data_IF_853152656173
#
_entry.id   IF_853152656173
#
_cell.length_a   1.000
_cell.length_b   1.000
_cell.length_c   1.000
_cell.angle_alpha   90.00
_cell.angle_beta   90.00
_cell.angle_gamma   90.00
#
_symmetry.space_group_name_H-M   'P 1'
#
loop_
_entity.id
_entity.type
_entity.pdbx_description
1 polymer ?
#
# COMPACT_ATOMS: atom_id res chain seq x y z
N UNK A 1 -30.59 -6.75 39.16
CA UNK A 1 -30.77 -7.46 37.93
C UNK A 1 -29.86 -5.73 37.16
N UNK A 2 -28.94 -5.06 36.75
CA UNK A 2 -28.76 -4.55 35.83
C UNK A 2 -27.45 -4.19 35.41
N UNK A 3 -26.00 -4.68 36.02
CA UNK A 3 -24.79 -4.26 36.69
C UNK A 3 -23.57 -5.50 35.19
N UNK A 4 -24.43 -6.59 34.47
CA UNK A 4 -23.36 -7.38 34.19
C UNK A 4 -23.04 -6.94 32.40
N UNK A 5 -24.28 -5.99 31.63
CA UNK A 5 -23.80 -6.00 30.01
C UNK A 5 -22.85 -4.87 30.12
N UNK A 6 -22.13 -4.13 30.68
CA UNK A 6 -21.01 -3.05 30.72
C UNK A 6 -19.87 -3.30 30.43
N UNK A 7 -19.63 -4.72 31.05
CA UNK A 7 -17.94 -4.51 31.43
C UNK A 7 -17.35 -5.89 29.81
N UNK A 8 -18.40 -6.05 28.91
CA UNK A 8 -17.97 -6.98 28.12
C UNK A 8 -17.95 -6.07 26.59
N UNK A 9 -18.63 -5.11 26.56
CA UNK A 9 -18.45 -4.00 25.54
C UNK A 9 -16.92 -3.38 25.24
N UNK A 10 -16.30 -2.99 27.11
CA UNK A 10 -15.02 -2.36 26.93
C UNK A 10 -14.01 -3.19 26.85
N UNK A 11 -14.13 -4.99 27.33
CA UNK A 11 -13.12 -5.63 27.11
C UNK A 11 -13.28 -6.19 25.94
N UNK A 12 -13.92 -5.88 24.55
CA UNK A 12 -14.23 -6.32 23.51
C UNK A 12 -13.39 -4.94 22.79
N UNK A 13 -13.46 -3.63 22.96
CA UNK A 13 -12.66 -2.87 22.43
C UNK A 13 -11.54 -2.80 22.58
N UNK A 14 -10.81 -3.38 24.03
CA UNK A 14 -9.83 -3.18 24.57
C UNK A 14 -9.03 -4.11 23.68
N UNK A 15 -9.91 -5.40 23.57
CA UNK A 15 -8.89 -6.58 22.53
C UNK A 15 -9.06 -6.42 21.05
N UNK A 16 -9.31 -5.36 20.36
CA UNK A 16 -9.49 -5.32 19.03
C UNK A 16 -8.29 -3.99 19.08
N UNK A 17 -8.38 -2.89 19.98
CA UNK A 17 -7.04 -2.13 19.78
C UNK A 17 -6.32 -2.37 19.99
N UNK A 18 -5.80 -3.41 21.08
CA UNK A 18 -4.28 -4.71 21.06
C UNK A 18 -3.87 -5.07 20.20
N UNK A 19 -5.38 -5.95 19.33
CA UNK A 19 -4.56 -6.57 18.42
C UNK A 19 -3.91 -5.77 16.69
N UNK A 20 -5.13 -4.83 16.61
CA UNK A 20 -4.60 -3.56 15.25
C UNK A 20 -3.19 -3.26 15.71
N UNK A 21 -2.84 -2.81 16.82
CA UNK A 21 -1.67 -2.25 17.25
C UNK A 21 -0.31 -3.49 16.67
N UNK A 22 -0.81 -4.63 17.46
CA UNK A 22 -0.07 -5.60 16.58
C UNK A 22 0.16 -5.55 15.30
N UNK A 23 -0.64 -5.78 14.55
CA UNK A 23 -0.83 -5.75 13.08
C UNK A 23 0.42 -4.86 12.59
N UNK A 24 0.21 -3.47 12.88
CA UNK A 24 1.04 -2.33 12.67
C UNK A 24 2.32 -2.22 13.03
N UNK A 25 2.71 -2.96 14.41
CA UNK A 25 3.83 -2.85 15.23
C UNK A 25 4.57 -4.15 14.24
N UNK A 26 4.26 -4.91 13.50
CA UNK A 26 4.36 -6.09 12.64
C UNK A 26 4.96 -5.29 11.38
N UNK A 27 3.88 -4.45 10.64
CA UNK A 27 4.26 -3.23 9.52
C UNK A 27 5.34 -3.03 9.74
N UNK A 28 5.79 -2.32 10.81
CA UNK A 28 6.86 -1.01 11.47
C UNK A 28 8.46 -1.89 11.42
N UNK A 29 7.71 -3.53 11.82
CA UNK A 29 9.27 -4.16 12.17
C UNK A 29 9.68 -4.88 10.42
N UNK A 30 8.81 -5.15 9.82
CA UNK A 30 8.89 -5.57 8.54
C UNK A 30 9.52 -4.51 7.36
N UNK A 31 9.13 -2.96 7.95
CA UNK A 31 9.88 -1.88 6.86
C UNK A 31 11.05 -1.50 7.68
N UNK A 32 11.54 -2.42 8.88
CA UNK A 32 12.99 -1.76 9.52
C UNK A 32 13.65 -2.84 9.31
N UNK A 33 14.49 -2.72 8.13
CA UNK A 33 15.78 -3.64 7.49
C UNK A 33 16.81 -4.00 8.26
N UNK A 34 17.54 -4.97 8.12
CA UNK A 34 18.45 -5.16 8.91
C UNK A 34 20.02 -4.48 8.27
N UNK A 35 20.85 -3.96 8.62
CA UNK A 35 21.89 -3.59 7.80
C UNK A 35 22.95 -4.57 7.86
N UNK A 36 23.61 -4.86 6.63
CA UNK A 36 24.69 -6.05 6.33
C UNK A 36 25.24 -5.45 6.08
N UNK A 37 25.62 -3.91 5.48
CA UNK A 37 26.89 -3.15 5.05
C UNK A 37 26.23 -2.22 4.75
N UNK A 38 27.29 -0.54 4.49
CA UNK A 38 27.21 0.80 4.18
C UNK A 38 25.91 0.67 3.40
N UNK A 39 25.78 0.01 2.11
CA UNK A 39 24.47 0.27 1.24
C UNK A 39 23.87 -1.05 1.01
N UNK A 40 23.66 -2.38 1.73
CA UNK A 40 23.40 -3.57 1.58
C UNK A 40 22.82 -3.23 2.70
N UNK A 41 21.00 -4.18 2.75
CA UNK A 41 19.85 -4.29 3.93
C UNK A 41 19.35 -5.79 3.71
N UNK A 42 18.81 -6.23 4.50
CA UNK A 42 18.28 -7.54 4.17
C UNK A 42 16.80 -7.35 5.41
N UNK A 43 15.97 -7.15 4.16
CA UNK A 43 14.49 -7.16 5.13
C UNK A 43 13.67 -9.03 4.87
N UNK A 44 12.84 -9.24 5.75
CA UNK A 44 12.26 -10.63 5.62
C UNK A 44 11.06 -10.17 4.70
N UNK A 45 9.85 -11.31 4.49
CA UNK A 45 8.56 -11.23 4.42
C UNK A 45 7.53 -11.47 4.72
N UNK A 46 6.71 -11.26 4.91
CA UNK A 46 5.13 -11.28 5.21
C UNK A 46 4.18 -12.01 4.13
N UNK A 47 3.47 -13.12 4.74
CA UNK A 47 2.38 -13.74 4.04
C UNK A 47 1.23 -12.68 4.29
N UNK A 48 0.37 -11.94 3.21
CA UNK A 48 -0.53 -11.41 3.28
C UNK A 48 -1.59 -11.56 2.42
N UNK A 49 -1.49 -13.38 1.96
CA UNK A 49 -2.76 -13.80 1.16
C UNK A 49 -2.17 -13.87 0.18
N UNK A 50 -1.30 -13.57 -0.64
CA UNK A 50 -0.91 -13.75 -1.97
C UNK A 50 -0.05 -15.02 -2.04
N UNK A 51 0.47 -15.97 -3.25
CA UNK A 51 1.25 -16.89 -3.72
C UNK A 51 2.75 -16.42 -3.65
N UNK A 52 2.83 -14.82 -3.50
CA UNK A 52 4.26 -14.56 -3.52
C UNK A 52 4.17 -13.35 -2.49
N UNK A 53 5.54 -12.67 -2.17
CA UNK A 53 6.09 -11.49 -1.31
C UNK A 53 5.33 -10.48 -2.45
N UNK A 54 4.42 -9.92 -1.40
CA UNK A 54 3.55 -8.28 -2.18
C UNK A 54 4.51 -7.04 -2.12
N UNK A 55 3.87 -6.58 -3.24
CA UNK A 55 4.64 -5.24 -3.88
C UNK A 55 5.12 -4.19 -3.10
N UNK A 56 4.11 -4.19 -2.73
CA UNK A 56 3.76 -2.83 -1.46
C UNK A 56 4.72 -2.64 -0.39
N UNK A 57 5.21 -4.00 -0.04
CA UNK A 57 6.62 -4.32 0.78
C UNK A 57 7.78 -3.77 0.30
N UNK A 58 7.67 -4.60 -0.79
CA UNK A 58 9.19 -4.75 -1.38
C UNK A 58 9.27 -2.63 -1.63
N UNK A 59 8.65 -2.66 -2.05
CA UNK A 59 8.38 -0.83 -2.38
C UNK A 59 8.76 0.03 -0.77
N UNK A 60 8.22 -0.45 0.07
CA UNK A 60 8.28 0.29 0.96
C UNK A 60 9.92 -0.33 1.73
N UNK A 61 10.54 -1.61 1.74
CA UNK A 61 11.41 -1.72 1.77
C UNK A 61 12.58 -0.74 1.08
N UNK A 62 12.52 -1.51 -0.28
CA UNK A 62 13.18 -1.01 -1.16
C UNK A 62 13.60 1.23 -0.25
N UNK A 63 12.26 1.58 -0.50
CA UNK A 63 12.51 3.24 0.23
C UNK A 63 13.11 3.29 1.46
N UNK A 64 12.97 2.62 2.41
CA UNK A 64 13.74 2.20 3.58
C UNK A 64 15.25 2.10 2.96
N UNK A 65 15.86 1.13 2.90
CA UNK A 65 16.96 1.14 2.35
C UNK A 65 17.66 2.10 1.65
N UNK A 66 17.37 2.69 0.66
CA UNK A 66 17.44 4.05 0.43
C UNK A 66 17.23 5.13 1.00
N UNK A 67 16.79 5.42 2.04
CA UNK A 67 16.82 7.01 2.45
C UNK A 67 17.27 6.33 3.61
N UNK A 68 18.18 5.64 3.93
CA UNK A 68 19.40 5.39 5.27
C UNK A 68 20.89 5.39 4.77
N UNK A 69 20.77 5.53 2.98
CA UNK A 69 22.37 6.07 2.60
C UNK A 69 22.32 7.79 2.32
N UNK A 70 20.82 8.56 2.45
CA UNK A 70 20.52 9.94 2.32
C UNK A 70 21.55 10.27 3.26
N UNK A 71 21.84 11.66 2.75
CA UNK A 71 22.10 12.71 4.30
C UNK A 71 20.77 13.33 4.76
N UNK A 72 21.01 13.24 5.72
CA UNK A 72 20.13 14.39 6.68
C UNK A 72 19.18 15.25 6.03
N UNK A 73 17.78 15.52 6.35
CA UNK A 73 16.96 16.25 6.13
C UNK A 73 16.99 16.43 4.87
N UNK A 74 16.93 15.17 4.09
CA UNK A 74 16.38 15.17 2.59
C UNK A 74 15.52 14.04 2.64
N UNK A 75 14.25 14.35 2.33
CA UNK A 75 12.88 13.99 1.85
C UNK A 75 12.79 12.73 0.58
N UNK A 76 12.14 11.66 0.58
CA UNK A 76 11.80 11.17 -0.59
C UNK A 76 10.78 11.74 -1.50
N UNK A 77 10.87 11.83 -2.44
CA UNK A 77 9.91 13.05 -3.60
C UNK A 77 9.40 11.80 -4.17
N UNK A 78 9.91 11.33 -5.04
CA UNK A 78 9.12 10.57 -5.76
C UNK A 78 10.52 9.22 -5.83
N UNK A 79 10.00 8.12 -6.60
CA UNK A 79 10.32 6.82 -6.37
C UNK A 79 9.77 6.47 -8.18
N UNK A 80 10.37 5.20 -8.89
CA UNK A 80 10.03 4.78 -10.11
C UNK A 80 10.11 3.13 -9.83
N UNK A 81 9.74 2.02 -9.93
CA UNK A 81 10.14 0.62 -9.77
C UNK A 81 9.46 0.34 -11.33
N UNK A 82 10.41 -0.87 -11.43
CA UNK A 82 9.70 -2.31 -11.94
C UNK A 82 9.47 -3.70 -11.32
N UNK A 83 8.38 -4.76 -11.26
CA UNK A 83 8.64 -6.02 -11.05
C UNK A 83 9.24 -6.73 -11.54
N UNK A 84 10.43 -7.33 -11.59
CA UNK A 84 11.30 -8.12 -12.56
C UNK A 84 10.78 -9.86 -12.28
N UNK A 85 10.62 -10.00 -11.07
CA UNK A 85 10.57 -11.50 -10.85
C UNK A 85 9.30 -11.94 -9.69
N UNK A 86 8.59 -12.71 -9.56
CA UNK A 86 8.08 -13.31 -8.55
C UNK A 86 8.84 -13.05 -7.40
N UNK A 87 8.51 -12.75 -6.05
CA UNK A 87 9.09 -12.47 -4.93
C UNK A 87 8.74 -13.75 -4.10
N UNK A 88 10.22 -15.09 -3.57
CA UNK A 88 9.47 -15.61 -2.70
C UNK A 88 9.47 -15.09 -1.18
N UNK A 89 8.18 -15.97 -0.62
CA UNK A 89 8.11 -15.59 0.84
C UNK A 89 9.06 -16.49 1.73
N UNK A 90 9.59 -17.46 1.53
CA UNK A 90 10.48 -17.96 2.52
C UNK A 90 11.95 -17.53 2.61
N UNK A 91 11.96 -16.60 1.44
CA UNK A 91 13.65 -16.04 1.64
C UNK A 91 13.52 -14.66 1.81
N UNK A 92 14.62 -14.47 2.68
CA UNK A 92 15.01 -12.70 2.85
C UNK A 92 15.17 -11.99 1.17
N UNK A 93 15.18 -10.86 1.37
CA UNK A 93 15.19 -10.33 0.38
C UNK A 93 16.22 -9.14 0.75
N UNK A 94 17.44 -9.27 -0.49
CA UNK A 94 18.47 -7.80 0.08
C UNK A 94 18.52 -7.00 -1.07
N UNK A 95 18.56 -5.68 -0.30
CA UNK A 95 18.57 -4.20 -1.01
C UNK A 95 19.98 -3.98 -1.43
N UNK A 96 20.22 -3.67 -2.56
CA UNK A 96 21.56 -3.01 -2.91
C UNK A 96 21.10 -1.60 -3.20
N UNK A 97 21.86 -0.56 -2.59
CA UNK A 97 21.32 0.69 -2.63
C UNK A 97 22.86 1.31 -3.63
N UNK A 98 22.61 1.77 -4.66
CA UNK A 98 23.96 2.51 -5.29
C UNK A 98 23.40 4.01 -5.05
N UNK A 99 24.54 4.67 -4.71
CA UNK A 99 24.72 6.14 -4.15
C UNK A 99 24.91 6.93 -5.52
N UNK A 100 24.07 6.80 -6.72
CA UNK A 100 23.95 7.59 -8.13
C UNK A 100 24.55 8.84 -7.60
N UNK A 101 23.76 9.63 -7.13
CA UNK A 101 24.27 11.18 -6.72
C UNK A 101 24.02 11.79 -5.79
N UNK A 102 25.00 12.51 -5.03
CA UNK A 102 24.62 13.87 -4.01
C UNK A 102 24.56 14.98 -4.42
N UNK A 103 24.08 15.82 -5.28
CA UNK A 103 24.14 17.16 -5.04
C UNK A 103 23.70 18.01 -4.53
N UNK A 104 23.41 19.11 -4.47
CA UNK A 104 23.41 20.49 -4.01
C UNK A 104 21.89 20.62 -2.76
N UNK A 105 21.03 20.05 -3.51
CA UNK A 105 19.35 20.09 -3.45
C UNK A 105 19.20 18.88 -3.53
N UNK A 106 19.26 18.24 -4.05
CA UNK A 106 18.78 16.19 -4.92
C UNK A 106 19.92 15.45 -4.41
N UNK A 107 19.36 14.10 -4.04
CA UNK A 107 19.85 13.29 -3.90
C UNK A 107 19.09 12.11 -4.52
N UNK A 108 19.78 11.41 -5.57
CA UNK A 108 19.43 10.15 -6.45
C UNK A 108 20.11 8.55 -5.84
N UNK A 109 19.45 7.75 -5.85
CA UNK A 109 19.41 6.42 -5.25
C UNK A 109 18.81 5.54 -6.07
N UNK A 110 19.17 4.22 -6.34
CA UNK A 110 19.15 3.34 -7.24
C UNK A 110 18.80 1.93 -5.94
N UNK A 111 18.18 1.03 -6.09
CA UNK A 111 17.80 0.07 -5.05
C UNK A 111 17.83 -1.24 -5.87
N UNK A 112 18.19 -2.47 -5.74
CA UNK A 112 18.14 -3.56 -6.62
C UNK A 112 17.61 -4.25 -5.44
N UNK A 113 16.49 -4.91 -5.31
CA UNK A 113 16.40 -6.26 -4.67
C UNK A 113 16.51 -7.48 -5.23
N UNK A 114 17.36 -8.33 -4.63
CA UNK A 114 17.41 -9.61 -5.01
C UNK A 114 17.11 -10.96 -4.31
N UNK A 115 16.86 -12.02 -4.81
CA UNK A 115 16.24 -13.19 -4.09
C UNK A 115 17.43 -14.39 -4.68
N UNK A 116 17.91 -15.15 -4.34
CA UNK A 116 18.87 -16.77 -4.96
C UNK A 116 19.74 -16.07 -5.84
N UNK A 117 20.22 -14.93 -5.84
CA UNK A 117 21.17 -14.31 -6.77
C UNK A 117 20.42 -13.53 -7.80
N UNK A 118 19.28 -13.60 -8.12
CA UNK A 118 18.72 -12.88 -9.17
C UNK A 118 17.75 -11.44 -8.66
N UNK A 119 17.92 -10.76 -9.42
CA UNK A 119 16.81 -9.31 -9.32
C UNK A 119 15.54 -9.71 -9.44
N UNK A 120 14.69 -9.70 -8.28
CA UNK A 120 13.02 -9.61 -8.17
C UNK A 120 12.30 -8.31 -8.43
N UNK A 121 13.18 -6.73 -8.13
CA UNK A 121 12.73 -5.63 -8.59
C UNK A 121 14.16 -4.40 -8.66
N UNK A 122 13.47 -3.66 -9.33
CA UNK A 122 14.76 -2.37 -9.57
C UNK A 122 13.73 -0.93 -9.29
N UNK A 123 14.46 -0.11 -8.82
CA UNK A 123 13.54 1.19 -7.90
C UNK A 123 14.17 2.16 -8.44
N UNK A 124 14.71 3.03 -8.97
CA UNK A 124 15.13 4.48 -8.80
C UNK A 124 14.17 5.97 -7.80
N UNK A 125 14.86 6.58 -7.43
CA UNK A 125 14.31 7.37 -6.05
C UNK A 125 15.06 8.67 -6.22
N UNK A 126 14.14 9.87 -6.09
CA UNK A 126 14.80 10.82 -5.79
C UNK A 126 13.97 11.67 -4.37
N UNK A 127 15.22 12.31 -3.70
CA UNK A 127 15.21 12.94 -2.31
C UNK A 127 15.31 14.42 -2.69
N UNK A 128 14.83 15.35 -1.81
CA UNK A 128 15.07 16.78 -1.70
C UNK A 128 14.82 17.02 -0.63
N UNK A 129 15.82 18.08 -0.19
CA UNK A 129 15.70 19.39 0.98
C UNK A 129 14.74 19.95 0.89
N UNK A 130 14.09 20.43 1.81
CA UNK A 130 12.41 21.34 2.07
C UNK A 130 13.11 22.96 1.30
N UNK A 131 12.25 23.06 0.25
CA UNK A 131 12.10 24.42 -0.16
C UNK A 131 11.36 25.38 -0.41
N UNK A 132 11.38 26.81 -0.76
CA UNK A 132 10.10 27.49 -0.64
C UNK A 132 9.98 27.67 -2.41
N UNK A 133 8.78 27.16 -2.79
CA UNK A 133 8.30 27.85 -4.10
C UNK A 133 6.58 27.99 -4.29
N UNK A 134 6.37 27.82 -5.28
CA UNK A 134 5.01 28.33 -5.76
C UNK A 134 4.35 26.81 -5.40
N UNK A 135 2.76 27.26 -5.33
CA UNK A 135 1.98 25.49 -4.80
C UNK A 135 0.66 25.89 -5.56
N UNK A 136 0.47 24.89 -6.08
CA UNK A 136 -1.35 24.46 -6.14
C UNK A 136 -1.54 23.00 -6.20
N UNK A 137 -2.71 22.79 -5.68
CA UNK A 137 -3.14 21.42 -6.12
C UNK A 137 -4.80 21.38 -7.13
N UNK A 138 -4.88 20.34 -7.70
CA UNK A 138 -5.87 20.16 -7.58
C UNK A 138 -7.20 19.28 -6.30
N UNK A 139 -8.34 19.75 -6.52
CA UNK A 139 -9.86 19.83 -5.40
C UNK A 139 -9.63 18.00 -5.06
N UNK A 140 -9.53 17.84 -4.16
CA UNK A 140 -10.57 16.37 -3.38
C UNK A 140 -11.69 16.48 -4.22
N UNK A 141 -11.91 15.21 -4.77
CA UNK A 141 -13.39 15.27 -4.94
C UNK A 141 -14.89 14.86 -4.10
N UNK A 142 -15.64 15.13 -4.19
CA UNK A 142 -16.64 15.17 -3.08
C UNK A 142 -16.92 13.73 -2.44
N UNK A 143 -16.50 13.47 -1.99
CA UNK A 143 -16.46 11.92 -1.30
C UNK A 143 -16.84 12.13 0.24
N UNK A 144 -18.12 11.42 0.45
CA UNK A 144 -18.11 10.90 1.62
C UNK A 144 -17.22 9.99 2.88
N UNK A 145 -16.93 10.99 3.45
CA UNK A 145 -15.54 10.68 4.80
C UNK A 145 -15.82 9.19 5.05
N UNK A 146 -14.62 9.17 5.54
CA UNK A 146 -14.26 8.00 6.32
C UNK A 146 -15.48 7.14 7.34
N UNK A 147 -16.33 7.68 8.37
CA UNK A 147 -17.46 7.30 9.10
C UNK A 147 -18.47 7.01 8.07
N UNK A 148 -18.89 7.42 6.99
CA UNK A 148 -20.17 6.99 6.29
C UNK A 148 -19.11 6.00 5.34
N UNK A 149 -18.52 5.36 5.13
CA UNK A 149 -17.82 4.20 4.39
C UNK A 149 -17.95 3.18 5.51
N UNK A 150 -18.06 1.82 4.73
CA UNK A 150 -17.80 0.39 4.86
C UNK A 150 -16.48 0.05 5.54
N UNK A 151 -16.18 -0.95 6.43
CA UNK A 151 -14.88 -1.02 7.08
C UNK A 151 -14.53 -2.66 6.03
N UNK A 152 -13.30 -3.02 5.72
CA UNK A 152 -13.27 -3.78 5.24
C UNK A 152 -13.71 -4.99 5.93
N UNK A 153 -12.76 -5.21 7.39
CA UNK A 153 -13.79 -5.94 7.99
C UNK A 153 -14.79 -6.29 8.44
N UNK A 154 -15.78 -4.92 8.19
CA UNK A 154 -17.56 -5.15 8.14
C UNK A 154 -18.08 -5.93 6.81
N UNK A 155 -17.36 -5.98 5.44
CA UNK A 155 -17.64 -6.56 4.62
C UNK A 155 -16.98 -8.07 4.39
N UNK A 156 -15.72 -8.21 5.47
CA UNK A 156 -15.15 -9.86 5.33
C UNK A 156 -16.38 -10.28 6.32
N UNK A 157 -16.75 -9.57 7.28
CA UNK A 157 -17.30 -10.41 8.31
C UNK A 157 -19.14 -10.64 7.49
N UNK A 158 -19.62 -10.37 6.76
CA UNK A 158 -20.80 -10.51 5.47
C UNK A 158 -20.64 -11.46 5.07
N UNK A 159 -19.17 -11.63 4.31
CA UNK A 159 -19.27 -13.08 3.16
C UNK A 159 -18.32 -14.10 3.83
N UNK A 160 -18.34 -14.09 5.31
CA UNK A 160 -17.30 -15.12 5.71
C UNK A 160 -17.83 -16.68 5.33
N UNK A 161 -18.82 -16.65 5.16
CA UNK A 161 -19.71 -17.84 5.35
C UNK A 161 -19.33 -18.47 3.54
N UNK A 162 -18.88 -17.76 2.40
CA UNK A 162 -18.78 -17.51 1.46
C UNK A 162 -17.00 -18.51 1.59
N UNK A 163 -16.47 -18.22 2.26
CA UNK A 163 -14.80 -18.20 2.39
C UNK A 163 -14.68 -20.41 3.24
N UNK A 164 -13.90 -20.92 2.84
CA UNK A 164 -13.73 -22.09 3.25
C UNK A 164 -13.37 -21.76 4.59
N UNK A 165 -13.87 -23.21 5.85
CA UNK A 165 -13.56 -22.92 7.16
C UNK A 165 -12.27 -22.60 7.32
N UNK A 166 -11.21 -23.65 6.83
CA UNK A 166 -9.80 -23.56 6.77
C UNK A 166 -9.05 -22.40 6.88
N UNK A 167 -9.86 -21.39 6.15
CA UNK A 167 -9.08 -19.79 5.98
C UNK A 167 -9.91 -18.72 6.28
N UNK A 168 -10.63 -19.37 7.46
CA UNK A 168 -11.30 -18.25 7.47
C UNK A 168 -10.98 -17.38 8.38
N UNK A 169 -9.90 -17.89 9.24
CA UNK A 169 -8.90 -16.52 10.54
C UNK A 169 -8.01 -16.19 9.53
N UNK A 170 -7.51 -16.69 8.64
CA UNK A 170 -6.57 -16.19 7.93
C UNK A 170 -6.94 -14.83 7.25
N UNK A 171 -8.39 -14.94 7.18
CA UNK A 171 -8.97 -14.16 5.62
C UNK A 171 -10.00 -12.97 7.06
N UNK A 172 -10.22 -13.24 8.03
CA UNK A 172 -10.55 -11.99 9.13
C UNK A 172 -9.66 -11.82 10.18
N UNK A 173 -7.93 -12.05 10.01
CA UNK A 173 -6.95 -11.58 10.09
C UNK A 173 -7.06 -9.91 10.23
N UNK A 174 -6.72 -9.09 11.30
CA UNK A 174 -6.31 -7.52 11.01
C UNK A 174 -5.30 -7.35 10.53
N UNK A 175 -5.19 -6.18 9.46
CA UNK A 175 -4.62 -5.62 8.87
C UNK A 175 -4.13 -4.38 9.01
N UNK A 176 -2.56 -4.06 8.88
CA UNK A 176 -1.59 -3.09 9.46
C UNK A 176 -2.30 -1.88 8.78
N UNK A 177 -2.90 -2.01 7.60
CA UNK A 177 -3.92 -0.96 7.18
C UNK A 177 -5.55 -1.12 7.26
N UNK A 178 -6.17 -0.28 7.93
CA UNK A 178 -7.59 0.27 8.25
C UNK A 178 -7.73 0.90 6.53
N UNK A 179 -9.14 0.23 5.98
CA UNK A 179 -9.56 0.33 4.72
C UNK A 179 -11.29 0.40 4.83
N UNK A 180 -11.43 1.94 4.40
CA UNK A 180 -13.10 1.83 4.17
C UNK A 180 -13.37 2.49 2.70
N UNK A 181 -14.46 1.64 2.44
CA UNK A 181 -15.24 1.86 0.89
C UNK A 181 -16.28 2.23 0.86
N UNK A 182 -16.37 2.88 -0.54
CA UNK A 182 -18.04 3.49 -0.59
C UNK A 182 -18.84 1.95 -1.26
N UNK A 183 -19.80 2.33 -0.61
CA UNK A 183 -20.80 1.31 -0.64
C UNK A 183 -20.79 0.68 -2.56
N UNK A 184 -20.50 -0.85 -2.95
CA UNK A 184 -20.25 -1.26 -4.21
C UNK A 184 -18.63 -1.15 -4.61
N UNK A 185 -18.10 -0.43 -4.48
CA UNK A 185 -16.46 -0.09 -4.55
C UNK A 185 -15.25 -1.51 -3.70
N UNK A 186 -15.79 -2.27 -3.11
CA UNK A 186 -14.48 -3.15 -2.29
C UNK A 186 -14.47 -4.35 -2.90
N UNK A 187 -13.74 -4.45 -3.19
CA UNK A 187 -12.69 -6.11 -3.83
C UNK A 187 -13.36 -7.13 -3.81
N UNK A 188 -14.56 -6.97 -2.73
CA UNK A 188 -15.23 -8.17 -2.27
C UNK A 188 -16.63 -8.18 -2.80
N UNK A 189 -16.71 -7.19 -3.77
CA UNK A 189 -17.98 -6.71 -4.23
C UNK A 189 -18.43 -7.63 -4.70
N UNK A 190 -19.57 -7.98 -5.54
CA UNK A 190 -19.94 -8.57 -7.25
C UNK A 190 -19.55 -7.92 -8.59
N UNK A 191 -18.57 -8.09 -9.22
CA UNK A 191 -18.25 -7.53 -10.34
C UNK A 191 -19.13 -6.55 -10.66
N UNK A 192 -19.61 -5.67 -10.91
CA UNK A 192 -20.63 -4.65 -11.87
C UNK A 192 -20.06 -4.58 -12.86
N UNK A 193 -20.58 -3.83 -14.04
CA UNK A 193 -20.08 -3.18 -15.46
C UNK A 193 -20.19 -1.38 -14.43
N UNK A 194 -18.73 -1.44 -13.70
CA UNK A 194 -18.38 -0.36 -13.26
C UNK A 194 -17.67 0.78 -13.95
N UNK A 195 -17.72 2.06 -13.71
CA UNK A 195 -16.36 3.12 -14.45
C UNK A 195 -15.29 2.91 -13.81
N UNK A 196 -14.21 3.00 -14.38
CA UNK A 196 -12.66 3.21 -13.95
C UNK A 196 -12.09 3.82 -12.61
N UNK A 197 -13.62 4.29 -11.82
CA UNK A 197 -12.80 4.70 -11.11
C UNK A 197 -12.94 4.02 -9.38
N UNK A 198 -12.47 4.53 -8.48
CA UNK A 198 -12.69 3.68 -7.33
C UNK A 198 -11.78 4.74 -6.59
N UNK A 199 -12.51 4.86 -4.71
CA UNK A 199 -12.25 5.34 -4.11
C UNK A 199 -12.12 4.64 -2.67
N UNK A 200 -11.19 4.62 -1.87
CA UNK A 200 -10.87 4.15 -0.38
C UNK A 200 -10.14 4.91 0.49
N UNK A 201 -11.17 5.34 1.55
CA UNK A 201 -9.86 5.47 2.59
C UNK A 201 -9.18 4.84 3.71
N UNK A 202 -8.12 5.29 3.77
CA UNK A 202 -7.13 4.44 4.26
C UNK A 202 -6.51 5.22 5.59
N UNK A 203 -5.47 4.49 6.50
CA UNK A 203 -5.11 4.87 7.39
C UNK A 203 -4.30 3.67 8.05
N UNK A 204 -3.07 3.79 8.59
CA UNK A 204 -2.16 3.02 9.52
C UNK A 204 -2.97 2.60 10.76
N UNK A 205 -3.18 1.65 10.88
CA UNK A 205 -4.29 0.46 12.61
C UNK A 205 -3.85 0.99 13.75
N UNK A 206 -3.23 2.17 13.58
CA UNK A 206 -2.90 2.88 15.61
C UNK A 206 -1.70 3.98 14.97
N UNK A 207 -1.35 4.32 16.11
CA UNK A 207 -0.53 5.73 16.31
C UNK A 207 1.14 5.69 15.67
N UNK A 208 1.52 6.48 14.94
CA UNK A 208 3.08 5.72 14.29
C UNK A 208 3.67 7.42 14.89
N UNK A 209 5.34 7.49 15.57
CA UNK A 209 6.19 7.99 15.49
C UNK A 209 6.02 9.38 14.78
N UNK A 210 6.60 10.41 14.72
CA UNK A 210 6.79 11.65 14.15
C UNK A 210 7.93 11.41 13.23
N UNK A 211 8.11 10.78 12.27
CA UNK A 211 8.79 10.32 11.86
C UNK A 211 8.59 10.04 10.26
N UNK A 212 9.21 11.09 9.42
CA UNK A 212 8.48 11.18 8.06
C UNK A 212 9.05 9.97 7.26
N UNK A 213 10.25 9.44 7.28
CA UNK A 213 10.29 8.57 6.64
C UNK A 213 9.60 6.79 6.70
N UNK A 214 9.07 6.83 8.06
CA UNK A 214 8.09 5.86 8.49
C UNK A 214 6.67 6.02 8.38
N UNK A 215 6.25 7.52 7.70
CA UNK A 215 4.95 7.89 7.50
C UNK A 215 5.24 7.47 5.66
N UNK A 216 6.00 8.04 5.18
CA UNK A 216 6.35 7.89 3.60
C UNK A 216 6.86 6.04 3.50
N UNK A 217 7.39 5.03 4.16
CA UNK A 217 7.57 3.83 4.03
C UNK A 217 5.95 2.70 3.70
N UNK A 218 5.40 3.22 5.05
CA UNK A 218 4.01 2.99 4.98
C UNK A 218 2.96 3.53 3.91
N UNK A 219 3.07 4.44 3.40
CA UNK A 219 2.09 5.07 2.40
C UNK A 219 2.25 4.07 1.03
N UNK A 220 4.11 4.21 0.73
CA UNK A 220 4.05 3.44 -0.39
C UNK A 220 3.76 1.68 -0.19
N UNK A 221 3.64 1.06 1.13
CA UNK A 221 3.90 -0.17 1.07
C UNK A 221 2.12 -0.23 0.86
N UNK A 222 0.60 0.84 1.15
CA UNK A 222 -0.35 0.95 1.00
C UNK A 222 -0.63 1.49 -0.38
N UNK A 223 -0.12 1.97 -0.89
CA UNK A 223 -0.31 2.41 -2.22
C UNK A 223 -0.24 1.50 -3.27
N UNK A 224 0.37 0.33 -3.47
CA UNK A 224 -0.24 -0.92 -3.71
C UNK A 224 -1.37 -1.75 -3.81
N UNK A 225 -2.20 -1.16 -3.02
CA UNK A 225 -3.35 -1.84 -1.90
C UNK A 225 -4.27 -1.55 -2.98
N UNK A 226 -4.79 -2.70 -3.80
CA UNK A 226 -5.96 -2.54 -4.83
C UNK A 226 -5.99 -1.32 -5.93
N UNK A 227 -4.51 -0.68 -6.26
CA UNK A 227 -4.60 -0.14 -7.39
C UNK A 227 -4.93 -0.59 -8.92
N UNK A 228 -4.22 -2.08 -8.93
CA UNK A 228 -4.26 -2.57 -10.33
C UNK A 228 -6.08 -2.89 -10.12
N UNK A 229 -7.13 -3.51 -9.20
CA UNK A 229 -8.17 -3.46 -9.64
C UNK A 229 -9.64 -2.28 -10.13
N UNK A 230 -8.49 -1.44 -10.20
CA UNK A 230 -9.18 -0.03 -10.85
C UNK A 230 -9.85 -0.36 -12.48
N UNK A 231 -8.58 -0.71 -13.08
CA UNK A 231 -8.64 -1.07 -14.34
C UNK A 231 -9.27 -2.72 -14.77
N UNK A 232 -9.88 -3.30 -13.94
CA UNK A 232 -10.23 -4.44 -13.74
C UNK A 232 -12.37 -4.05 -13.98
N UNK A 233 -12.63 -2.66 -13.19
CA UNK A 233 -13.67 -2.80 -12.88
C UNK A 233 -14.68 -2.69 -14.11
N UNK A 234 -14.23 -2.20 -15.36
CA UNK A 234 -14.95 -2.25 -16.61
C UNK A 234 -15.26 -3.32 -16.92
N UNK A 235 -14.85 -4.34 -16.47
CA UNK A 235 -13.87 -5.66 -17.65
C UNK A 235 -15.14 -7.01 -16.50
N UNK A 236 -15.76 -6.26 -15.30
CA UNK A 236 -16.45 -7.63 -14.32
C UNK A 236 -15.15 -8.81 -14.24
N UNK A 237 -14.16 -8.29 -14.30
CA UNK A 237 -12.95 -9.06 -13.68
C UNK A 237 -12.51 -8.51 -12.01
N UNK A 238 -12.38 -10.19 -11.41
CA UNK A 238 -12.57 -10.10 -10.05
C UNK A 238 -11.59 -11.44 -9.53
N UNK A 239 -10.79 -11.09 -8.46
CA UNK A 239 -10.15 -11.63 -7.89
C UNK A 239 -11.19 -12.95 -6.76
N UNK A 240 -12.35 -12.33 -6.47
CA UNK A 240 -13.54 -13.26 -6.19
C UNK A 240 -13.79 -14.63 -6.72
N UNK A 241 -13.69 -14.07 -8.06
CA UNK A 241 -14.52 -14.76 -9.14
C UNK A 241 -13.22 -15.46 -9.87
N UNK A 242 -12.16 -15.82 -10.02
CA UNK A 242 -10.53 -16.18 -10.11
C UNK A 242 -10.42 -16.20 -11.60
N UNK A 243 -11.46 -14.63 -12.06
CA UNK A 243 -11.64 -15.12 -13.30
C UNK A 243 -10.34 -14.27 -14.40
N UNK A 244 -9.42 -13.72 -13.57
CA UNK A 244 -8.38 -12.85 -14.04
C UNK A 244 -6.62 -13.29 -12.98
N UNK A 245 -5.60 -13.68 -14.00
CA UNK A 245 -4.53 -13.37 -13.47
C UNK A 245 -3.37 -12.49 -13.66
N UNK A 246 -3.36 -11.83 -12.28
CA UNK A 246 -2.87 -10.23 -12.70
C UNK A 246 -1.07 -10.27 -12.44
N UNK A 247 -0.75 -9.36 -12.14
CA UNK A 247 0.63 -8.73 -11.74
C UNK A 247 0.88 -7.25 -11.74
N UNK A 248 1.40 -7.23 -10.86
CA UNK A 248 2.03 -5.59 -10.95
C UNK A 248 3.08 -5.34 -11.91
N UNK A 249 3.61 -4.84 -12.93
CA UNK A 249 4.51 -4.21 -13.64
C UNK A 249 5.25 -3.25 -13.08
N UNK A 250 5.16 -2.34 -13.15
CA UNK A 250 5.77 -1.25 -12.18
C UNK A 250 5.26 -0.46 -11.31
N UNK A 251 5.86 0.68 -10.68
CA UNK A 251 5.13 1.24 -9.43
C UNK A 251 5.86 3.04 -9.49
N UNK A 252 4.96 3.92 -9.95
CA UNK A 252 5.94 5.36 -9.66
C UNK A 252 4.81 5.77 -8.86
N UNK A 253 5.12 6.72 -7.81
CA UNK A 253 4.87 7.28 -6.69
C UNK A 253 5.65 8.85 -6.49
N UNK A 254 5.00 10.02 -6.41
CA UNK A 254 5.46 11.11 -5.64
C UNK A 254 4.84 11.54 -4.52
N UNK A 255 5.68 12.19 -3.75
CA UNK A 255 5.29 12.63 -2.21
C UNK A 255 5.15 14.53 -2.38
N UNK A 256 4.37 15.02 -2.60
CA UNK A 256 3.96 16.29 -2.47
C UNK A 256 3.95 16.89 -1.12
N UNK A 257 3.47 16.51 -0.30
CA UNK A 257 3.44 17.28 0.96
C UNK A 257 3.72 16.67 1.94
N UNK A 258 3.83 17.49 3.57
CA UNK A 258 3.66 16.14 4.47
C UNK A 258 2.41 15.79 4.74
N UNK A 259 2.38 14.63 5.40
CA UNK A 259 0.98 13.89 5.98
C UNK A 259 1.65 12.76 7.02
N UNK A 260 0.38 12.47 8.01
CA UNK A 260 0.80 11.40 8.64
C UNK A 260 -0.53 9.83 7.61
N UNK A 261 0.58 9.05 8.21
CA UNK A 261 -0.10 7.62 7.34
C UNK A 261 -1.04 6.95 8.36
N UNK A 262 -1.03 7.99 9.84
CA UNK A 262 -2.34 7.10 11.23
C UNK A 262 -3.40 7.53 11.10
N UNK A 263 -3.05 9.14 10.13
CA UNK A 263 -4.93 9.61 9.85
C UNK A 263 -5.75 9.06 8.77
N UNK A 264 -6.75 9.74 8.82
CA UNK A 264 -7.77 9.17 7.16
C UNK A 264 -6.77 10.25 6.30
N UNK A 265 -6.74 8.93 4.84
CA UNK A 265 -6.43 9.41 3.41
C UNK A 265 -6.98 9.35 2.78
N UNK A 266 -7.56 9.88 1.61
CA UNK A 266 -8.53 9.29 0.57
C UNK A 266 -7.42 8.84 -0.61
N UNK A 267 -7.74 8.14 -0.81
CA UNK A 267 -7.17 7.26 -2.13
C UNK A 267 -7.84 7.39 -2.79
N UNK A 268 -7.97 8.21 -4.12
CA UNK A 268 -8.61 8.20 -5.47
C UNK A 268 -8.22 7.85 -6.93
N UNK A 269 -8.67 6.44 -6.98
CA UNK A 269 -8.15 5.92 -8.11
C UNK A 269 -8.78 5.68 -9.37
N UNK A 270 -8.03 6.06 -10.75
CA UNK A 270 -8.84 5.71 -11.99
C UNK A 270 -7.89 5.08 -13.28
N UNK A 271 -8.62 4.67 -14.21
CA UNK A 271 -8.32 3.83 -15.07
C UNK A 271 -8.54 4.43 -16.39
N UNK A 272 -7.49 5.07 -17.03
CA UNK A 272 -7.44 5.63 -18.37
C UNK A 272 -7.63 4.30 -19.60
N UNK A 273 -7.21 3.79 -19.16
CA UNK A 273 -6.66 2.71 -20.50
C UNK A 273 -6.41 1.09 -19.60
N UNK A 274 -6.92 0.34 -20.36
CA UNK A 274 -6.78 -1.23 -20.53
C UNK A 274 -6.29 -2.01 -21.72
N UNK A 275 -5.41 -2.36 -22.05
CA UNK A 275 -4.91 -3.04 -23.31
C UNK A 275 -4.13 -4.08 -23.46
N UNK A 276 -3.80 -4.81 -24.61
CA UNK A 276 -3.05 -5.65 -24.48
C UNK A 276 -2.83 -6.53 -23.13
N UNK A 277 -4.07 -7.02 -22.41
CA UNK A 277 -3.76 -7.21 -21.20
C UNK A 277 -2.82 -6.89 -20.25
N UNK A 278 -3.17 -5.45 -20.59
CA UNK A 278 -2.54 -4.64 -19.24
C UNK A 278 -3.40 -3.62 -18.97
N UNK A 279 -3.27 -3.11 -17.82
CA UNK A 279 -4.18 -2.32 -17.08
C UNK A 279 -3.41 -1.05 -16.58
N UNK A 280 -3.58 0.27 -17.13
CA UNK A 280 -2.77 1.28 -16.29
C UNK A 280 -4.22 2.13 -15.44
N UNK A 281 -3.37 2.52 -14.10
CA UNK A 281 -4.07 2.72 -13.11
C UNK A 281 -3.00 4.07 -12.58
N UNK A 282 -4.16 5.06 -12.26
CA UNK A 282 -3.28 6.30 -11.54
C UNK A 282 -4.04 6.14 -10.19
N UNK A 283 -3.32 6.92 -9.28
CA UNK A 283 -4.13 7.67 -7.72
C UNK A 283 -3.58 8.63 -7.34
N UNK A 284 -4.48 9.37 -6.47
CA UNK A 284 -4.07 10.71 -5.72
C UNK A 284 -4.50 10.38 -4.27
N UNK A 285 -3.40 10.73 -3.34
CA UNK A 285 -4.03 10.45 -1.87
C UNK A 285 -3.70 12.08 -1.42
N UNK A 286 -5.51 12.20 -0.63
CA UNK A 286 -5.72 13.31 -0.23
C UNK A 286 -6.03 13.04 1.05
N UNK A 287 -5.46 13.91 2.01
CA UNK A 287 -5.68 13.72 3.52
C UNK A 287 -7.26 14.27 4.19
N UNK A 288 -8.17 13.88 4.89
CA UNK A 288 -9.45 13.81 5.02
C UNK A 288 -9.66 15.46 5.29
N UNK A 289 -8.78 16.46 5.37
CA UNK A 289 -9.35 17.93 4.62
C UNK A 289 -8.85 18.21 3.58
N UNK A 290 -8.42 17.53 2.67
CA UNK A 290 -8.69 17.84 1.27
C UNK A 290 -7.46 18.65 0.60
N UNK A 291 -5.95 18.08 1.20
CA UNK A 291 -4.84 18.15 0.81
C UNK A 291 -4.26 16.82 -0.29
N UNK A 292 -3.86 17.27 -1.17
CA UNK A 292 -3.08 16.52 -1.85
C UNK A 292 -1.56 16.33 -1.35
N UNK A 293 -1.40 14.94 -1.21
CA UNK A 293 0.25 14.39 -0.13
C UNK A 293 0.76 13.76 -0.73
N UNK A 294 0.64 12.72 -2.01
CA UNK A 294 0.52 12.05 -3.00
C UNK A 294 0.03 11.60 -4.01
N UNK A 295 0.88 11.23 -4.96
CA UNK A 295 0.22 10.77 -6.25
C UNK A 295 1.14 9.41 -6.65
N UNK A 296 0.24 7.99 -6.93
CA UNK A 296 0.70 7.37 -7.46
C UNK A 296 0.59 6.69 -9.14
N UNK A 297 1.18 5.59 -10.18
CA UNK A 297 0.48 5.15 -11.10
C UNK A 297 1.44 3.91 -10.85
N UNK A 298 0.48 3.32 -11.54
CA UNK A 298 1.23 1.79 -11.84
C UNK A 298 0.57 0.86 -13.38
N UNK A 299 0.90 -0.02 -14.37
CA UNK A 299 0.58 -0.46 -15.22
C UNK A 299 0.74 -2.08 -14.41
N UNK A 300 0.06 -3.18 -15.07
CA UNK A 300 -0.41 -4.23 -14.40
C UNK A 300 -0.91 -5.27 -15.43
N UNK A 301 -0.26 -6.18 -15.39
CA UNK A 301 -0.98 -7.39 -16.47
C UNK A 301 -2.25 -8.32 -15.63
N UNK A 302 -3.09 -7.97 -16.87
CA UNK A 302 -4.45 -7.91 -16.40
C UNK A 302 -5.28 -9.60 -17.51
N UNK A 303 -4.59 -11.09 -17.01
CA UNK A 303 -5.20 -11.83 -18.03
C UNK A 303 -6.67 -12.06 -17.90
N UNK A 304 -7.36 -12.64 -19.10
CA UNK A 304 -8.45 -13.01 -18.77
C UNK A 304 -8.37 -14.62 -18.65
N UNK A 305 -8.97 -15.59 -17.50
CA UNK A 305 -8.74 -17.04 -17.61
C UNK A 305 -10.11 -17.49 -18.03
N UNK A 306 -9.87 -17.70 -19.24
CA UNK A 306 -10.72 -18.94 -19.44
C UNK A 306 -11.17 -20.08 -18.92
N UNK A 307 -12.71 -20.25 -18.64
CA UNK A 307 -13.35 -20.99 -17.47
C UNK A 307 -13.18 -22.68 -18.59
#
# INVERSE_FOLDING_TARGET
>A
LKICQITTLGGMKRSLVNMTKKALNKLVKLLALETLEENLFRGQSENIGGPRVFGGQVIGQALTAAARTVPEKRFAHSLHAYFLRPGDMEYPIIYNVERTRDGGSFTTRRVVAIQKGEPIFDMALSFHKKEKGPSHQIDMSNIPGPKECISDMDIKKKIIERIPAKHRDFFLRERPIEMRHLPGESMFDEPTNQLPYKHVWMKAAGKLPDEVLQHQAILAYASDMGLLSTSMLPHKLSYAKGNVMSASLDHAMWFHRPFRADEWMLYSTDSPSASNARGFNRGSVYTEDGILVASAVQEGLMRMLKK
#
